data_IF_684775273943
#
_entry.id   IF_684775273943
#
_cell.length_a   1.000
_cell.length_b   1.000
_cell.length_c   1.000
_cell.angle_alpha   90.00
_cell.angle_beta   90.00
_cell.angle_gamma   90.00
#
_symmetry.space_group_name_H-M   'P 1'
#
loop_
_entity.id
_entity.type
_entity.pdbx_description
1 polymer ?
#
# COMPACT_ATOMS: atom_id res chain seq x y z
N UNK A 1 -30.70 -46.52 19.58
CA UNK A 1 -31.15 -45.69 18.26
C UNK A 1 -30.62 -43.87 18.52
N UNK A 2 -29.32 -43.46 18.41
CA UNK A 2 -29.10 -42.50 18.85
C UNK A 2 -30.02 -41.20 19.05
N UNK A 3 -30.19 -40.41 19.40
CA UNK A 3 -30.63 -38.80 19.59
C UNK A 3 -29.66 -37.84 19.54
N UNK A 4 -28.41 -38.24 20.10
CA UNK A 4 -27.59 -37.60 20.22
C UNK A 4 -26.49 -36.43 19.08
N UNK A 5 -27.20 -37.04 17.85
CA UNK A 5 -26.09 -37.15 16.68
C UNK A 5 -26.87 -35.76 15.90
N UNK A 6 -28.02 -35.55 15.78
CA UNK A 6 -28.63 -34.02 15.50
C UNK A 6 -28.64 -32.43 16.44
N UNK A 7 -27.66 -32.59 17.76
CA UNK A 7 -27.50 -31.52 18.77
C UNK A 7 -25.64 -30.91 17.84
N UNK A 8 -24.81 -31.94 17.69
CA UNK A 8 -23.94 -31.84 17.27
C UNK A 8 -23.68 -31.21 15.82
N UNK A 9 -24.90 -31.17 15.13
CA UNK A 9 -24.21 -30.38 13.58
C UNK A 9 -24.96 -29.42 13.24
N UNK A 10 -26.30 -28.89 14.45
CA UNK A 10 -26.51 -27.32 14.58
C UNK A 10 -25.62 -26.31 15.07
N UNK A 11 -24.39 -26.87 15.99
CA UNK A 11 -23.48 -25.94 16.88
C UNK A 11 -22.68 -25.87 15.96
N UNK A 12 -21.96 -27.11 14.54
CA UNK A 12 -21.40 -26.49 14.03
C UNK A 12 -21.45 -25.39 12.67
N UNK A 13 -22.90 -25.30 12.56
CA UNK A 13 -23.14 -23.92 11.73
C UNK A 13 -23.21 -22.69 12.02
N UNK A 14 -22.94 -22.56 13.16
CA UNK A 14 -23.13 -21.44 14.03
C UNK A 14 -21.76 -20.95 13.93
N UNK A 15 -20.26 -21.73 13.84
CA UNK A 15 -19.44 -22.04 13.84
C UNK A 15 -18.51 -20.91 12.53
N UNK A 16 -19.35 -21.11 11.70
CA UNK A 16 -19.01 -20.89 10.10
C UNK A 16 -19.24 -19.50 9.98
N UNK A 17 -20.11 -18.89 10.77
CA UNK A 17 -20.76 -17.37 10.78
C UNK A 17 -19.92 -16.29 11.30
N UNK A 18 -18.84 -16.70 12.47
CA UNK A 18 -17.70 -16.09 12.59
C UNK A 18 -16.64 -15.78 11.73
N UNK A 19 -16.60 -16.77 11.33
CA UNK A 19 -15.37 -16.90 10.57
C UNK A 19 -15.28 -15.94 8.89
N UNK A 20 -16.45 -16.21 8.62
CA UNK A 20 -16.84 -15.24 7.22
C UNK A 20 -16.84 -13.94 7.21
N UNK A 21 -16.13 -13.27 7.94
CA UNK A 21 -15.65 -11.71 7.97
C UNK A 21 -14.51 -12.13 6.44
N UNK A 22 -15.14 -11.34 5.40
CA UNK A 22 -14.08 -11.27 4.22
C UNK A 22 -13.52 -10.67 4.64
N UNK A 23 -11.66 -10.39 4.10
CA UNK A 23 -10.85 -9.29 4.88
C UNK A 23 -11.60 -8.31 4.25
N UNK A 24 -11.21 -7.29 5.00
CA UNK A 24 -11.69 -6.11 5.09
C UNK A 24 -10.66 -5.45 3.44
N UNK A 25 -11.14 -5.69 2.54
CA UNK A 25 -10.38 -5.64 1.00
C UNK A 25 -10.96 -4.44 1.34
N UNK A 26 -10.09 -2.62 1.52
CA UNK A 26 -10.39 -1.55 1.50
C UNK A 26 -10.08 -0.84 -0.05
N UNK A 27 -10.96 -0.07 -0.64
CA UNK A 27 -11.01 0.00 -1.80
C UNK A 27 -9.61 0.14 -2.23
N UNK A 28 -9.01 0.26 -3.74
CA UNK A 28 -7.84 1.09 -3.87
C UNK A 28 -8.11 2.91 -3.22
N UNK A 29 -9.41 3.46 -3.97
CA UNK A 29 -9.40 4.77 -3.08
C UNK A 29 -9.22 5.08 -2.36
N UNK A 30 -9.60 4.19 -0.90
CA UNK A 30 -9.42 4.15 0.14
C UNK A 30 -7.66 4.34 0.46
N UNK A 31 -7.47 3.29 -0.14
CA UNK A 31 -5.54 2.88 0.46
C UNK A 31 -4.72 4.01 0.00
N UNK A 32 -5.29 4.74 -1.04
CA UNK A 32 -4.65 5.32 -2.37
C UNK A 32 -4.74 7.22 -1.20
N UNK A 33 -5.95 7.15 -0.72
CA UNK A 33 -6.68 8.38 0.24
C UNK A 33 -4.80 8.10 1.79
N UNK A 34 -5.29 7.05 1.87
CA UNK A 34 -4.59 7.15 2.91
C UNK A 34 -2.92 6.90 2.92
N UNK A 35 -2.70 6.27 1.65
CA UNK A 35 -1.14 6.85 1.50
C UNK A 35 -0.81 8.56 1.42
N UNK A 36 -1.57 9.12 0.36
CA UNK A 36 -1.37 10.58 0.06
C UNK A 36 -1.83 11.15 1.44
N UNK A 37 -2.65 10.82 2.70
CA UNK A 37 -2.52 11.85 3.97
C UNK A 37 -1.14 11.10 4.40
N UNK A 38 -0.67 10.09 4.71
CA UNK A 38 0.60 10.02 5.74
C UNK A 38 2.02 10.68 4.82
N UNK A 39 2.08 10.34 3.66
CA UNK A 39 3.07 11.11 2.89
C UNK A 39 3.09 12.39 3.53
N UNK A 40 2.02 13.23 3.65
CA UNK A 40 1.25 14.69 4.39
C UNK A 40 1.73 14.83 5.49
N UNK A 41 1.44 13.72 6.52
CA UNK A 41 2.06 13.82 8.01
C UNK A 41 3.26 13.39 7.91
N UNK A 42 4.16 13.15 7.38
CA UNK A 42 5.71 12.90 7.28
C UNK A 42 5.60 14.14 6.83
N UNK A 43 5.63 15.10 5.71
CA UNK A 43 6.47 15.61 5.15
C UNK A 43 6.11 17.38 6.69
N UNK A 44 4.85 17.25 6.82
CA UNK A 44 4.59 17.96 7.89
C UNK A 44 5.07 17.88 9.41
N UNK A 45 6.44 17.09 9.54
CA UNK A 45 6.43 17.68 10.73
C UNK A 45 7.42 18.07 10.90
N UNK A 46 8.31 18.08 12.15
CA UNK A 46 9.76 18.90 12.67
C UNK A 46 10.69 17.92 12.21
N UNK A 47 10.68 16.54 11.43
CA UNK A 47 11.54 16.20 10.48
C UNK A 47 10.80 14.97 9.83
N UNK A 48 11.34 14.95 8.86
CA UNK A 48 10.99 13.41 7.99
C UNK A 48 12.11 12.19 8.51
N UNK A 49 11.30 11.24 8.89
CA UNK A 49 11.83 10.17 9.85
C UNK A 49 13.43 9.89 8.77
N UNK A 50 14.48 9.34 8.87
CA UNK A 50 15.19 9.45 8.00
C UNK A 50 15.89 10.19 6.90
N UNK A 51 15.19 11.62 7.33
CA UNK A 51 15.60 12.39 5.86
C UNK A 51 16.41 12.24 4.57
N UNK A 52 17.99 11.65 5.39
CA UNK A 52 19.06 11.74 4.42
C UNK A 52 18.96 10.35 3.92
N UNK A 53 18.33 9.66 4.05
CA UNK A 53 18.69 8.28 3.83
C UNK A 53 18.39 8.23 2.44
N UNK A 54 18.99 7.41 1.67
CA UNK A 54 18.59 7.10 -0.01
C UNK A 54 18.23 6.15 -0.58
N UNK A 55 17.00 6.20 -1.33
CA UNK A 55 16.51 5.19 -1.75
C UNK A 55 16.64 5.37 -3.54
N UNK A 56 16.47 3.74 -4.05
CA UNK A 56 16.14 3.66 -5.52
C UNK A 56 15.53 4.78 -6.22
N UNK A 57 15.52 5.55 -7.34
CA UNK A 57 14.62 6.33 -8.07
C UNK A 57 13.65 5.44 -8.69
N UNK A 58 12.32 6.03 -8.88
CA UNK A 58 11.09 5.45 -9.54
C UNK A 58 10.87 6.89 -10.21
N UNK A 59 10.86 6.32 -11.77
CA UNK A 59 10.29 6.92 -12.80
C UNK A 59 9.01 7.36 -12.98
N UNK A 60 8.00 7.96 -11.98
CA UNK A 60 6.69 8.14 -11.71
C UNK A 60 5.96 8.54 -12.64
N UNK A 61 7.04 9.96 -13.62
CA UNK A 61 6.55 9.93 -14.87
C UNK A 61 6.59 9.25 -16.06
N UNK A 62 7.15 8.12 -16.09
CA UNK A 62 7.29 7.62 -17.23
C UNK A 62 6.36 6.26 -17.57
N UNK A 63 6.02 7.00 -19.05
CA UNK A 63 4.86 6.38 -19.37
C UNK A 63 4.90 5.06 -19.89
N UNK A 64 6.08 4.42 -19.61
CA UNK A 64 6.47 3.05 -20.29
C UNK A 64 5.95 2.25 -19.49
N UNK A 65 6.08 2.21 -18.19
CA UNK A 65 5.46 1.52 -16.87
C UNK A 65 4.51 1.88 -16.57
N UNK A 66 3.64 0.51 -16.24
CA UNK A 66 2.31 0.61 -15.45
C UNK A 66 2.22 0.79 -14.12
N UNK A 67 1.16 1.85 -13.81
CA UNK A 67 0.62 1.70 -12.75
C UNK A 67 1.21 1.16 -11.41
N UNK A 68 0.72 -0.18 -11.90
CA UNK A 68 1.15 -1.40 -10.62
C UNK A 68 2.54 -1.23 -10.61
N UNK A 69 3.28 -1.47 -11.72
CA UNK A 69 5.05 -1.58 -11.97
C UNK A 69 5.67 -0.38 -10.92
N UNK A 70 4.89 0.64 -11.38
CA UNK A 70 5.57 2.04 -10.67
C UNK A 70 5.41 1.37 -9.19
N UNK A 71 3.71 1.03 -8.79
CA UNK A 71 3.46 1.48 -7.49
C UNK A 71 4.36 0.13 -6.61
N UNK A 72 4.79 -1.14 -6.84
CA UNK A 72 5.65 -2.13 -6.48
C UNK A 72 7.32 -1.38 -6.61
N UNK A 73 7.93 -0.34 -7.23
CA UNK A 73 9.02 0.04 -7.97
C UNK A 73 9.08 0.79 -6.43
N UNK A 74 8.04 2.07 -6.15
CA UNK A 74 8.06 2.68 -4.36
C UNK A 74 8.20 1.70 -3.27
N UNK A 75 7.15 0.42 -3.54
CA UNK A 75 6.97 -0.68 -1.98
C UNK A 75 8.59 -1.10 -2.15
N UNK A 76 9.25 -0.99 -3.11
CA UNK A 76 10.01 -2.31 -2.23
C UNK A 76 11.82 -0.97 -2.69
N UNK A 77 11.70 0.09 -3.19
CA UNK A 77 12.45 1.12 -2.56
C UNK A 77 12.10 1.69 -1.48
N UNK A 78 11.36 1.70 -0.69
CA UNK A 78 10.55 1.82 0.71
C UNK A 78 11.01 0.46 1.91
N UNK A 79 11.02 -0.19 1.33
CA UNK A 79 11.51 -1.71 1.68
C UNK A 79 12.99 -1.96 1.79
N UNK A 80 14.04 -0.78 1.34
CA UNK A 80 15.17 -0.93 1.34
C UNK A 80 16.10 0.04 2.97
N UNK A 81 14.77 0.26 3.26
CA UNK A 81 15.05 1.92 4.50
C UNK A 81 15.03 0.30 5.32
N UNK A 82 16.14 0.83 6.36
CA UNK A 82 16.79 -0.07 7.29
C UNK A 82 16.08 0.48 8.71
N UNK A 83 16.49 1.36 9.11
CA UNK A 83 16.71 1.99 10.33
C UNK A 83 15.47 2.79 11.02
N UNK A 84 14.32 3.49 9.93
CA UNK A 84 13.08 3.80 10.28
C UNK A 84 11.84 3.34 9.58
N UNK A 85 12.43 1.61 8.92
CA UNK A 85 11.54 1.18 8.18
C UNK A 85 10.05 0.96 9.04
N UNK A 86 10.01 1.30 10.50
CA UNK A 86 8.63 0.97 11.15
C UNK A 86 7.55 2.31 10.53
N UNK A 87 8.76 3.40 10.76
CA UNK A 87 7.41 4.81 10.29
C UNK A 87 6.96 4.80 8.80
N UNK A 88 7.45 3.63 7.96
CA UNK A 88 6.89 3.85 6.55
C UNK A 88 6.27 2.50 6.40
N UNK A 89 6.26 1.64 7.57
CA UNK A 89 5.54 0.00 7.14
C UNK A 89 3.83 0.73 6.64
N UNK A 90 3.59 1.24 7.49
CA UNK A 90 1.92 1.53 6.90
C UNK A 90 1.66 1.72 5.57
N UNK A 91 3.08 2.59 5.43
CA UNK A 91 2.92 3.22 3.57
C UNK A 91 3.43 1.72 2.53
N UNK A 92 4.04 1.46 3.10
CA UNK A 92 4.61 -0.04 2.48
C UNK A 92 3.20 -1.02 1.87
N UNK A 93 2.55 -1.18 3.23
CA UNK A 93 1.65 -2.10 3.22
C UNK A 93 0.72 -2.00 2.01
N UNK A 94 0.16 -0.64 2.20
CA UNK A 94 -0.92 -0.18 1.31
C UNK A 94 -0.48 0.07 -0.04
N UNK A 95 1.01 0.32 -0.50
CA UNK A 95 1.65 0.14 -1.97
C UNK A 95 1.53 -1.44 -2.11
N UNK A 96 1.68 -2.31 -1.25
CA UNK A 96 2.13 -4.05 -1.86
C UNK A 96 0.55 -4.21 -2.19
N UNK A 97 -0.31 -3.90 -1.13
CA UNK A 97 -1.62 -3.74 -1.51
C UNK A 97 -2.77 -4.17 -2.92
N UNK A 98 -1.71 -2.93 -3.45
CA UNK A 98 -2.69 -2.02 -4.74
C UNK A 98 -1.98 -2.95 -5.98
N UNK A 99 -0.80 -2.58 -5.73
CA UNK A 99 0.12 -3.48 -6.84
C UNK A 99 -0.21 -4.95 -6.96
N UNK A 100 -0.59 -5.77 -5.62
CA UNK A 100 -0.81 -7.21 -6.00
C UNK A 100 0.37 -7.74 -6.64
N UNK A 101 1.60 -7.90 -7.41
CA UNK A 101 2.58 -8.26 -7.59
C UNK A 101 3.36 -8.41 -6.71
N UNK A 102 3.87 -10.07 -7.16
CA UNK A 102 5.41 -10.35 -6.38
C UNK A 102 6.13 -9.79 -6.21
N UNK A 103 6.58 -9.46 -7.23
CA UNK A 103 7.95 -8.63 -7.50
C UNK A 103 8.28 -7.80 -8.71
N UNK A 104 8.77 -6.75 -8.94
CA UNK A 104 8.86 -5.90 -10.10
C UNK A 104 10.50 -5.71 -10.33
N UNK A 105 11.02 -5.10 -11.29
CA UNK A 105 12.06 -4.14 -11.70
C UNK A 105 12.85 -2.69 -11.19
N UNK A 106 13.39 -3.12 -10.25
CA UNK A 106 13.68 -1.85 -9.67
C UNK A 106 15.10 -1.36 -10.01
N UNK A 107 15.76 -0.64 -10.84
CA UNK A 107 17.53 -0.54 -11.19
C UNK A 107 17.60 0.33 -9.50
N UNK A 108 18.90 0.07 -9.21
CA UNK A 108 19.41 0.98 -7.87
C UNK A 108 20.76 1.86 -8.83
N UNK A 109 21.18 2.48 -10.37
CA UNK A 109 21.75 3.01 -11.06
C UNK A 109 21.64 4.76 -10.43
N UNK A 110 20.49 5.03 -10.35
CA UNK A 110 20.07 6.34 -9.37
C UNK A 110 19.21 5.92 -8.28
N UNK A 111 20.07 7.33 -7.12
CA UNK A 111 19.14 7.18 -5.50
C UNK A 111 19.08 8.79 -5.77
N UNK A 112 17.57 8.59 -4.56
CA UNK A 112 17.42 10.41 -4.42
C UNK A 112 17.46 9.91 -2.65
N UNK A 113 17.38 11.49 -2.01
CA UNK A 113 17.07 11.19 -0.79
C UNK A 113 15.24 11.02 -0.24
N UNK A 114 14.92 10.31 0.71
CA UNK A 114 13.72 10.02 0.62
C UNK A 114 12.93 10.79 0.96
N UNK A 115 12.98 12.41 1.43
CA UNK A 115 12.66 13.85 1.42
C UNK A 115 12.41 14.06 0.01
N UNK A 116 12.99 13.68 -1.04
CA UNK A 116 12.27 13.89 -2.02
C UNK A 116 11.69 12.85 -2.95
N UNK A 117 12.00 11.80 -2.41
CA UNK A 117 11.24 10.72 -3.14
C UNK A 117 9.50 10.75 -2.69
N UNK A 118 9.71 11.01 -1.50
CA UNK A 118 7.66 11.00 -0.59
C UNK A 118 7.29 11.80 -1.15
N UNK A 119 7.62 13.22 -1.47
CA UNK A 119 6.46 13.92 -2.67
C UNK A 119 6.59 13.61 -3.59
N UNK A 120 7.07 12.92 -4.62
CA UNK A 120 7.14 12.41 -5.70
C UNK A 120 5.91 11.44 -5.62
N UNK A 121 6.19 10.15 -4.74
CA UNK A 121 5.15 9.73 -4.96
C UNK A 121 4.15 9.53 -3.86
N UNK A 122 3.87 10.42 -3.21
CA UNK A 122 2.36 11.49 -3.03
C UNK A 122 1.91 12.23 -4.24
N UNK A 123 2.49 12.91 -4.63
CA UNK A 123 2.21 13.52 -6.40
C UNK A 123 1.36 11.99 -7.34
N UNK A 124 2.24 11.26 -7.28
CA UNK A 124 1.56 9.83 -8.41
C UNK A 124 0.68 9.09 -7.68
N UNK A 125 0.56 8.65 -6.01
CA UNK A 125 -0.70 8.32 -5.75
C UNK A 125 -1.91 9.57 -5.50
N UNK A 126 -1.78 10.86 -5.58
CA UNK A 126 -2.98 11.87 -5.32
C UNK A 126 -3.37 11.78 -7.24
N UNK A 127 -2.26 11.52 -7.95
CA UNK A 127 -3.30 11.54 -9.51
C UNK A 127 -4.20 10.09 -9.38
N UNK A 128 -3.41 9.07 -9.54
CA UNK A 128 -4.43 7.97 -8.78
C UNK A 128 -5.43 8.11 -8.90
N UNK A 129 -5.53 9.32 -7.35
CA UNK A 129 -6.74 8.53 -6.64
C UNK A 129 -8.03 9.68 -7.42
N UNK A 130 -7.47 11.08 -8.00
CA UNK A 130 -8.24 11.61 -9.01
C UNK A 130 -9.03 11.06 -10.34
N UNK A 131 -8.09 9.76 -10.98
CA UNK A 131 -8.42 9.45 -11.92
C UNK A 131 -9.37 8.15 -11.36
N UNK A 132 -9.38 7.25 -10.47
CA UNK A 132 -10.43 6.90 -9.61
C UNK A 132 -11.69 7.56 -9.77
N UNK A 133 -11.19 8.55 -8.93
CA UNK A 133 -12.57 9.59 -8.70
C UNK A 133 -13.67 9.99 -9.88
N UNK A 134 -12.48 10.19 -10.80
CA UNK A 134 -12.98 10.26 -12.21
C UNK A 134 -14.14 9.36 -12.83
N UNK A 135 -13.61 8.28 -12.73
CA UNK A 135 -14.56 7.00 -13.13
C UNK A 135 -15.54 6.82 -12.45
N UNK A 136 -15.71 7.22 -11.41
CA UNK A 136 -16.83 6.52 -10.40
C UNK A 136 -17.75 7.89 -10.89
N UNK A 137 -17.67 8.83 -11.45
CA UNK A 137 -18.62 10.09 -11.87
C UNK A 137 -19.69 9.92 -12.75
N UNK A 138 -20.89 10.21 -11.92
CA UNK A 138 -21.85 9.37 -12.91
C UNK A 138 -21.83 10.61 -14.71
#
# INVERSE_FOLDING_TARGET
MLPWLKAALAALSLLQLVSSRPPMSTSPKLKLSEITHRIQQLNSGVQVPCNDTRVAQVAFTDRKLSEQELLCQAATALTSITRCRKDYEPLIINLQSLHGDTSCSLSDENEIYLRNFLPELGNFTQGMYRHLAALAAP
#
